data_IF_538700170323
#
_entry.id   IF_538700170323
#
_cell.length_a   1.000
_cell.length_b   1.000
_cell.length_c   1.000
_cell.angle_alpha   90.00
_cell.angle_beta   90.00
_cell.angle_gamma   90.00
#
_symmetry.space_group_name_H-M   'P 1'
#
loop_
_entity.id
_entity.type
_entity.pdbx_description
1 polymer ?
#
# COMPACT_ATOMS: atom_id res chain seq x y z
N UNK A 1 -16.21 12.86 33.07
CA UNK A 1 -16.06 13.46 31.94
C UNK A 1 -16.86 12.25 30.79
N UNK A 2 -17.71 13.13 30.14
CA UNK A 2 -18.86 12.26 29.02
C UNK A 2 -18.53 13.32 27.62
N UNK A 3 -17.72 11.53 27.44
CA UNK A 3 -17.19 12.00 25.63
C UNK A 3 -18.12 12.35 25.04
N UNK A 4 -19.03 13.60 24.57
CA UNK A 4 -19.45 13.51 23.46
C UNK A 4 -18.99 13.06 22.57
N UNK A 5 -20.12 11.19 21.92
CA UNK A 5 -19.69 10.77 20.38
C UNK A 5 -20.16 12.12 19.41
N UNK A 6 -19.07 12.55 18.85
CA UNK A 6 -19.59 13.32 17.21
C UNK A 6 -20.70 12.53 16.62
N UNK A 7 -21.20 13.21 16.25
CA UNK A 7 -22.40 11.84 15.31
C UNK A 7 -21.45 12.13 13.83
N UNK A 8 -21.49 10.12 13.36
CA UNK A 8 -21.18 10.11 11.93
C UNK A 8 -21.15 11.07 10.69
N UNK A 9 -22.47 11.76 10.83
CA UNK A 9 -22.70 13.39 9.57
C UNK A 9 -21.64 13.96 9.99
N UNK A 10 -20.78 14.65 10.90
CA UNK A 10 -19.89 15.65 11.16
C UNK A 10 -18.58 15.34 10.76
N UNK A 11 -18.34 13.55 10.76
CA UNK A 11 -17.63 13.48 10.37
C UNK A 11 -17.35 13.08 8.92
N UNK A 12 -18.28 12.65 8.45
CA UNK A 12 -18.41 12.38 6.71
C UNK A 12 -18.22 13.94 6.28
N UNK A 13 -19.10 15.10 6.27
CA UNK A 13 -18.65 16.16 5.92
C UNK A 13 -17.61 16.58 5.92
N UNK A 14 -16.84 16.54 7.26
CA UNK A 14 -15.50 16.80 7.19
C UNK A 14 -14.83 16.50 6.99
N UNK A 15 -14.47 15.10 6.65
CA UNK A 15 -13.80 14.35 4.96
C UNK A 15 -13.87 15.01 3.94
N UNK A 16 -15.33 15.41 3.19
CA UNK A 16 -15.39 16.13 2.51
C UNK A 16 -14.86 17.12 1.82
N UNK A 17 -14.86 18.15 2.59
CA UNK A 17 -14.58 19.32 2.87
C UNK A 17 -12.66 19.30 3.07
N UNK A 18 -12.22 18.22 3.60
CA UNK A 18 -10.87 18.03 3.79
C UNK A 18 -10.30 17.49 2.02
N UNK A 19 -11.16 16.36 1.72
CA UNK A 19 -11.20 16.36 0.24
C UNK A 19 -10.93 16.98 -0.91
N UNK A 20 -12.17 18.31 -0.90
CA UNK A 20 -12.19 18.69 -1.75
C UNK A 20 -10.65 20.25 -1.68
N UNK A 21 -10.64 20.62 -0.36
CA UNK A 21 -8.84 21.17 -0.16
C UNK A 21 -7.66 20.99 -0.79
N UNK A 22 -7.75 19.28 -0.70
CA UNK A 22 -6.58 18.61 -1.16
C UNK A 22 -6.95 18.27 -2.59
N UNK A 23 -7.76 18.30 -3.29
CA UNK A 23 -8.27 18.70 -4.48
C UNK A 23 -7.64 19.70 -5.34
N UNK A 24 -8.01 21.09 -5.00
CA UNK A 24 -7.78 22.26 -5.04
C UNK A 24 -5.84 22.60 -4.70
N UNK A 25 -5.71 22.21 -3.58
CA UNK A 25 -4.13 22.12 -3.74
C UNK A 25 -3.92 21.20 -4.90
N UNK A 26 -4.06 20.06 -4.78
CA UNK A 26 -3.52 19.55 -6.26
C UNK A 26 -3.63 19.71 -7.61
N UNK A 27 -4.62 20.38 -7.80
CA UNK A 27 -4.87 21.24 -9.48
C UNK A 27 -4.19 22.60 -8.83
N UNK A 28 -3.84 22.84 -7.76
CA UNK A 28 -2.52 24.20 -8.53
C UNK A 28 -1.50 23.94 -8.70
N UNK A 29 -1.22 22.88 -7.99
CA UNK A 29 0.09 21.98 -8.42
C UNK A 29 -0.05 21.34 -9.58
N UNK A 30 -0.56 21.97 -10.59
CA UNK A 30 -0.99 20.92 -12.58
C UNK A 30 -0.87 19.47 -11.86
N UNK A 31 -2.01 18.64 -10.62
CA UNK A 31 -1.83 17.23 -10.50
C UNK A 31 -0.94 16.51 -10.55
N UNK A 32 0.30 17.15 -9.94
CA UNK A 32 1.92 16.35 -9.99
C UNK A 32 1.80 15.57 -9.22
N UNK A 33 2.47 14.48 -8.47
CA UNK A 33 2.87 13.81 -7.98
C UNK A 33 3.45 14.28 -6.94
N UNK A 34 3.26 14.21 -5.38
CA UNK A 34 2.18 12.99 -5.00
C UNK A 34 0.63 13.40 -4.84
N UNK A 35 -0.32 12.46 -5.52
CA UNK A 35 -1.57 12.50 -5.41
C UNK A 35 -2.16 12.57 -4.26
N UNK A 36 -3.24 13.02 -4.03
CA UNK A 36 -4.03 13.16 -2.71
C UNK A 36 -4.58 11.63 -2.06
N UNK A 37 -4.55 11.74 -1.04
CA UNK A 37 -4.80 9.88 -0.36
C UNK A 37 -6.18 9.28 -1.03
N UNK A 38 -7.17 9.57 -0.83
CA UNK A 38 -8.57 9.39 -1.60
C UNK A 38 -8.24 9.29 -3.12
N UNK A 39 -7.32 9.74 -3.77
CA UNK A 39 -6.76 9.16 -5.19
C UNK A 39 -6.39 7.98 -5.46
N UNK A 40 -5.32 7.63 -4.58
CA UNK A 40 -4.59 6.76 -4.20
C UNK A 40 -5.93 5.47 -3.80
N UNK A 41 -6.88 5.71 -2.40
CA UNK A 41 -7.59 4.80 -2.25
C UNK A 41 -8.80 4.62 -3.73
N UNK A 42 -9.07 5.55 -4.14
CA UNK A 42 -9.79 5.01 -5.50
C UNK A 42 -9.04 4.07 -6.41
N UNK A 43 -7.64 4.62 -6.60
CA UNK A 43 -6.89 3.89 -7.31
C UNK A 43 -7.13 2.21 -7.18
N UNK A 44 -6.36 1.93 -5.89
CA UNK A 44 -6.33 0.32 -5.11
C UNK A 44 -8.22 -0.10 -4.90
N UNK A 45 -9.31 0.40 -5.17
CA UNK A 45 -10.25 0.03 -4.66
C UNK A 45 -11.19 -0.42 -6.62
N UNK A 46 -10.14 0.40 -7.42
CA UNK A 46 -10.67 0.24 -9.05
C UNK A 46 -10.16 -1.33 -9.64
N UNK A 47 -8.41 -1.18 -8.67
CA UNK A 47 -7.66 -2.08 -9.57
C UNK A 47 -7.48 -3.48 -8.67
N UNK A 48 -7.84 -3.50 -7.64
CA UNK A 48 -8.00 -4.67 -6.69
C UNK A 48 -8.79 -5.76 -6.81
N UNK A 49 -8.61 -6.62 -6.93
CA UNK A 49 -9.95 -7.73 -6.85
C UNK A 49 -11.22 -7.80 -5.50
N UNK A 50 -11.88 -7.58 -5.58
CA UNK A 50 -13.58 -7.52 -4.57
C UNK A 50 -13.27 -8.87 -3.67
N UNK A 51 -13.38 -8.79 -2.12
CA UNK A 51 -13.56 -9.61 -1.50
C UNK A 51 -12.22 -10.18 -0.63
N UNK A 52 -10.70 -10.13 -1.87
CA UNK A 52 -9.74 -10.60 -1.91
C UNK A 52 -9.38 -10.26 -0.27
N UNK A 53 -7.85 -11.15 -0.11
CA UNK A 53 -6.95 -10.70 0.86
C UNK A 53 -6.05 -9.76 0.32
N UNK A 54 -5.72 -8.46 1.10
CA UNK A 54 -5.07 -7.88 0.39
C UNK A 54 -3.83 -7.76 1.72
N UNK A 55 -2.10 -7.62 1.28
CA UNK A 55 -0.97 -7.13 1.97
C UNK A 55 -0.34 -5.85 1.50
N UNK A 56 -0.68 -5.27 2.78
CA UNK A 56 -0.62 -3.97 2.49
C UNK A 56 1.95 -3.79 3.73
N UNK A 57 2.28 -3.35 2.62
CA UNK A 57 3.43 -2.52 3.60
C UNK A 57 3.51 -1.27 3.80
N UNK A 58 3.77 -0.95 5.12
CA UNK A 58 4.23 0.47 5.24
C UNK A 58 2.53 0.30 6.21
N UNK A 59 2.28 -0.03 7.19
CA UNK A 59 1.25 0.29 8.44
C UNK A 59 0.67 2.52 8.47
N UNK A 60 2.35 3.06 8.75
CA UNK A 60 2.42 4.03 9.22
C UNK A 60 0.88 4.52 10.32
N UNK A 61 0.26 4.92 9.63
CA UNK A 61 -1.21 6.23 10.75
C UNK A 61 -2.25 5.22 9.99
N UNK A 62 -2.24 3.82 9.65
CA UNK A 62 -3.34 3.59 9.34
C UNK A 62 -4.67 3.58 8.57
N UNK A 63 -4.10 4.71 7.73
CA UNK A 63 -5.29 5.48 7.24
C UNK A 63 -5.55 4.21 6.31
N UNK A 64 -4.77 3.73 4.94
CA UNK A 64 -4.68 3.34 4.06
C UNK A 64 -5.36 1.83 5.06
N UNK A 65 -5.00 1.47 5.49
CA UNK A 65 -5.39 -0.34 6.04
C UNK A 65 -6.85 -0.13 6.67
N UNK A 66 -6.80 0.99 7.12
CA UNK A 66 -8.51 1.38 7.79
C UNK A 66 -9.54 1.79 6.99
N UNK A 67 -8.99 2.40 5.21
CA UNK A 67 -9.78 2.16 4.19
C UNK A 67 -9.83 0.19 2.93
N UNK A 68 -8.76 -0.39 3.24
CA UNK A 68 -9.03 -1.68 2.85
C UNK A 68 -9.49 -2.71 3.83
N UNK A 69 -9.75 -2.56 5.36
CA UNK A 69 -10.35 -3.23 6.17
C UNK A 69 -11.76 -3.32 5.63
N UNK A 70 -12.24 -2.23 5.50
CA UNK A 70 -13.71 -2.39 5.04
C UNK A 70 -13.80 -3.19 3.26
N UNK A 71 -12.63 -3.52 2.04
CA UNK A 71 -13.30 -3.76 0.73
C UNK A 71 -12.72 -5.22 0.90
N UNK A 72 -12.19 -5.58 1.91
CA UNK A 72 -11.15 -6.88 2.12
C UNK A 72 -11.74 -7.85 2.68
N UNK A 73 -11.88 -8.94 2.64
CA UNK A 73 -12.03 -10.45 3.18
C UNK A 73 -10.77 -10.36 4.13
N UNK A 74 -9.85 -10.15 4.49
CA UNK A 74 -8.64 -9.92 5.41
C UNK A 74 -7.31 -9.17 4.75
N UNK A 75 -7.04 -8.67 5.38
CA UNK A 75 -5.86 -7.36 5.28
C UNK A 75 -4.85 -7.81 6.40
N UNK A 76 -3.50 -8.37 5.95
CA UNK A 76 -2.19 -8.05 6.84
C UNK A 76 -1.65 -6.88 6.24
N UNK A 77 -1.71 -6.21 7.22
CA UNK A 77 -0.59 -4.66 6.92
C UNK A 77 0.89 -5.00 7.75
N UNK A 78 2.35 -4.52 7.07
CA UNK A 78 3.52 -4.50 7.83
C UNK A 78 3.93 -3.33 8.34
N UNK A 79 4.48 -3.38 9.47
CA UNK A 79 5.15 -2.13 10.14
C UNK A 79 6.12 -2.45 10.69
N UNK A 80 7.60 -1.63 10.55
CA UNK A 80 8.84 -2.37 11.20
C UNK A 80 8.86 -0.99 12.47
N UNK A 81 8.61 -0.03 12.27
CA UNK A 81 9.01 1.04 13.65
C UNK A 81 8.00 0.72 14.90
N UNK A 82 8.60 -0.01 15.74
CA UNK A 82 7.90 -0.62 17.07
C UNK A 82 6.91 0.37 17.36
N UNK A 83 6.82 1.58 17.31
CA UNK A 83 5.70 3.12 17.96
C UNK A 83 4.62 3.01 17.41
N UNK A 84 4.72 2.72 15.75
CA UNK A 84 3.79 2.94 15.16
C UNK A 84 2.71 1.21 14.76
N UNK A 85 3.87 0.24 15.10
CA UNK A 85 3.13 -1.28 15.55
C UNK A 85 2.40 -1.16 16.47
N UNK A 86 2.70 -0.33 17.26
CA UNK A 86 1.89 -0.71 18.99
C UNK A 86 0.38 0.42 18.58
N UNK A 87 0.57 1.63 17.91
CA UNK A 87 -0.39 2.24 17.82
C UNK A 87 -1.48 1.79 16.64
N UNK A 88 -1.22 1.18 15.60
CA UNK A 88 -2.04 0.26 14.91
C UNK A 88 -2.76 -1.40 15.27
N UNK A 89 -1.90 -1.53 16.40
CA UNK A 89 -2.63 -2.71 17.30
C UNK A 89 -3.62 -2.08 17.92
N UNK A 90 -3.48 -0.92 18.38
CA UNK A 90 -4.49 -0.46 19.23
C UNK A 90 -5.68 -0.15 18.55
N UNK A 91 -5.37 0.91 17.05
CA UNK A 91 -6.30 0.66 16.53
C UNK A 91 -6.93 -0.17 15.85
N UNK A 92 -6.59 -1.05 15.49
CA UNK A 92 -7.12 -2.18 14.53
C UNK A 92 -7.31 -3.80 15.76
N UNK A 93 -6.78 -3.47 16.89
CA UNK A 93 -7.34 -4.93 17.38
C UNK A 93 -8.69 -5.37 17.70
N UNK A 94 -9.69 -4.45 17.49
CA UNK A 94 -10.92 -5.11 17.35
C UNK A 94 -11.65 -5.42 15.87
N UNK A 95 -10.97 -5.39 14.98
CA UNK A 95 -11.11 -5.64 13.65
C UNK A 95 -11.26 -6.93 13.26
N UNK A 96 -11.75 -8.02 13.45
CA UNK A 96 -11.34 -9.52 13.05
C UNK A 96 -10.60 -9.70 11.63
N UNK A 97 -10.83 -9.12 10.45
CA UNK A 97 -10.04 -8.93 9.30
C UNK A 97 -8.84 -8.31 8.75
N UNK A 98 -8.26 -7.62 9.75
CA UNK A 98 -7.01 -7.71 9.92
C UNK A 98 -6.21 -7.73 11.43
N UNK A 99 -4.89 -7.67 10.60
CA UNK A 99 -4.06 -8.30 11.50
C UNK A 99 -2.60 -7.18 10.80
N UNK A 100 -2.23 -6.54 11.74
CA UNK A 100 -0.84 -6.13 11.90
C UNK A 100 0.44 -6.64 12.18
N UNK A 101 1.31 -7.02 11.41
CA UNK A 101 2.44 -7.50 11.92
C UNK A 101 4.11 -6.85 12.03
N UNK A 102 4.85 -7.11 13.19
CA UNK A 102 5.66 -6.23 13.21
C UNK A 102 7.06 -6.49 12.63
N UNK A 103 7.91 -5.79 11.92
CA UNK A 103 8.68 -6.55 10.94
C UNK A 103 8.88 -5.80 10.20
N UNK A 104 10.04 -6.13 9.06
CA UNK A 104 10.37 -5.47 7.51
C UNK A 104 9.54 -6.25 6.58
N UNK A 105 8.88 -5.83 5.65
CA UNK A 105 8.34 -6.36 4.54
C UNK A 105 9.27 -7.87 4.17
N UNK A 106 10.53 -7.75 3.79
CA UNK A 106 11.52 -8.97 3.62
C UNK A 106 11.75 -9.86 4.54
N UNK A 107 11.32 -9.65 5.78
CA UNK A 107 11.27 -10.71 6.74
C UNK A 107 9.97 -11.57 6.59
N UNK A 108 9.39 -10.52 6.70
CA UNK A 108 7.63 -11.11 6.78
C UNK A 108 6.93 -12.05 5.94
N UNK A 109 6.96 -11.45 4.48
CA UNK A 109 6.61 -11.95 3.30
C UNK A 109 6.94 -13.35 3.10
N UNK A 110 8.50 -13.50 3.08
CA UNK A 110 8.65 -15.41 2.60
C UNK A 110 7.89 -16.06 3.79
N UNK A 111 7.69 -15.58 4.99
CA UNK A 111 6.62 -16.32 6.17
C UNK A 111 5.59 -16.59 6.48
N UNK A 112 4.55 -15.44 5.23
CA UNK A 112 3.49 -15.08 5.44
C UNK A 112 2.90 -15.34 4.08
N UNK A 113 3.33 -15.07 2.72
CA UNK A 113 3.00 -15.57 1.36
C UNK A 113 2.48 -16.97 1.15
N UNK A 114 2.71 -18.00 1.99
CA UNK A 114 2.84 -20.13 1.84
C UNK A 114 1.74 -20.02 2.41
N UNK A 115 1.02 -18.86 2.97
CA UNK A 115 0.17 -19.64 4.20
C UNK A 115 -1.71 -18.70 3.59
N UNK A 116 -1.03 -18.04 2.10
CA UNK A 116 -2.28 -16.73 1.73
C UNK A 116 -2.57 -17.84 0.17
N UNK A 117 -4.01 -17.84 -0.11
CA UNK A 117 -4.61 -18.26 -1.28
C UNK A 117 -5.64 -17.76 -1.73
N UNK A 118 -5.92 -17.92 -2.95
CA UNK A 118 -7.52 -17.31 -3.71
C UNK A 118 -6.57 -16.35 -4.29
N UNK A 119 -7.61 -15.34 -4.37
CA UNK A 119 -7.30 -13.80 -4.78
C UNK A 119 -6.58 -13.14 -3.91
N UNK A 120 -5.46 -12.03 -4.20
CA UNK A 120 -4.65 -11.38 -2.99
C UNK A 120 -4.39 -10.32 -3.83
N UNK A 121 -4.14 -9.02 -3.23
CA UNK A 121 -4.06 -7.98 -3.75
C UNK A 121 -2.81 -7.52 -2.89
N UNK A 122 -1.91 -6.77 -3.26
CA UNK A 122 -0.65 -6.16 -2.86
C UNK A 122 -0.88 -4.54 -2.87
N UNK A 123 -0.61 -4.30 -2.05
CA UNK A 123 -0.30 -2.83 -1.62
C UNK A 123 1.16 -2.61 -1.27
N UNK A 124 2.16 -2.13 -1.69
CA UNK A 124 3.80 -2.19 -1.32
C UNK A 124 3.45 -0.25 -1.48
N UNK A 125 4.02 0.04 -0.37
CA UNK A 125 3.97 1.72 -0.16
C UNK A 125 5.43 1.09 1.17
N UNK A 126 6.54 0.33 1.37
CA UNK A 126 6.77 -0.08 2.08
C UNK A 126 8.30 1.10 2.37
N UNK A 127 8.28 2.35 1.86
CA UNK A 127 9.39 3.16 1.42
C UNK A 127 10.05 3.68 2.57
N UNK A 128 11.26 4.28 2.64
CA UNK A 128 11.50 4.75 3.98
C UNK A 128 11.22 6.42 3.35
N UNK A 129 10.21 7.40 4.21
CA UNK A 129 9.39 8.13 3.95
C UNK A 129 10.34 9.64 4.84
N UNK A 130 11.49 9.60 5.33
CA UNK A 130 12.37 10.56 6.31
C UNK A 130 11.64 10.81 7.83
N UNK A 131 11.77 11.03 9.01
CA UNK A 131 11.38 11.38 9.84
C UNK A 131 10.95 10.21 11.12
N UNK A 132 9.87 10.22 11.43
CA UNK A 132 9.27 8.85 12.24
C UNK A 132 9.44 7.27 11.46
N UNK A 133 9.66 7.21 10.23
CA UNK A 133 9.39 6.04 9.68
C UNK A 133 11.07 5.29 9.85
N UNK A 134 11.07 3.64 9.61
CA UNK A 134 12.00 2.80 9.97
C UNK A 134 12.62 3.14 8.30
N UNK A 135 14.41 3.48 8.98
CA UNK A 135 15.24 3.25 7.94
C UNK A 135 15.71 2.05 7.66
N UNK A 136 15.64 0.97 6.77
CA UNK A 136 16.61 0.03 6.49
C UNK A 136 17.41 0.19 5.57
N UNK A 137 18.33 -0.88 4.93
CA UNK A 137 19.73 -0.86 4.67
C UNK A 137 19.60 -0.23 3.30
N UNK A 138 18.40 -0.53 2.82
CA UNK A 138 18.12 0.27 1.66
C UNK A 138 16.76 0.97 1.73
N UNK A 139 16.55 2.16 0.90
CA UNK A 139 15.09 2.91 1.08
C UNK A 139 14.31 2.59 0.11
N UNK A 140 13.78 1.14 -0.24
CA UNK A 140 13.08 0.76 -1.15
C UNK A 140 13.51 -1.19 -0.48
N UNK A 141 12.03 -2.13 0.13
CA UNK A 141 12.28 -3.01 0.19
C UNK A 141 11.97 -4.09 -1.67
N UNK A 142 11.67 -3.09 -2.43
CA UNK A 142 10.89 -3.59 -3.59
C UNK A 142 11.25 -4.81 -4.33
N UNK A 143 12.48 -4.94 -4.31
CA UNK A 143 13.18 -6.38 -5.06
C UNK A 143 12.95 -7.52 -3.91
N UNK A 144 13.00 -7.59 -2.82
CA UNK A 144 12.58 -8.68 -1.89
C UNK A 144 11.27 -8.70 -1.78
N UNK A 145 10.32 -7.86 -1.80
CA UNK A 145 9.02 -7.94 -1.78
C UNK A 145 8.22 -8.65 -3.62
N UNK A 146 8.71 -8.23 -3.97
CA UNK A 146 8.96 -8.52 -5.88
C UNK A 146 8.73 -10.45 -5.63
N UNK A 147 10.77 -10.31 -5.23
CA UNK A 147 10.69 -11.80 -5.30
C UNK A 147 9.89 -12.79 -4.47
N UNK A 148 9.54 -12.45 -3.40
CA UNK A 148 8.65 -13.16 -3.08
C UNK A 148 7.28 -13.26 -3.25
N UNK A 149 6.85 -12.57 -3.66
CA UNK A 149 5.34 -12.55 -3.96
C UNK A 149 5.65 -13.73 -5.24
N UNK A 150 6.92 -13.47 -6.42
CA UNK A 150 7.45 -14.17 -7.47
C UNK A 150 6.97 -15.56 -6.96
N UNK A 151 8.36 -15.93 -5.76
CA UNK A 151 7.87 -17.53 -5.25
C UNK A 151 6.65 -18.22 -4.87
N UNK A 152 5.64 -17.35 -4.60
CA UNK A 152 4.30 -17.69 -3.99
C UNK A 152 3.48 -17.40 -4.82
N UNK A 153 3.19 -16.99 -6.04
CA UNK A 153 2.79 -16.82 -7.35
C UNK A 153 1.76 -17.88 -7.85
N UNK A 154 1.81 -19.38 -7.69
CA UNK A 154 1.52 -20.73 -7.79
C UNK A 154 0.22 -21.03 -6.93
N UNK A 155 0.61 -19.99 -5.89
CA UNK A 155 -0.65 -20.33 -4.65
C UNK A 155 -1.86 -19.28 -4.82
N UNK A 156 -2.07 -18.27 -5.53
CA UNK A 156 -2.70 -17.21 -5.58
C UNK A 156 -3.86 -17.59 -6.86
N UNK A 157 -4.76 -17.86 -7.03
CA UNK A 157 -5.62 -17.40 -8.17
C UNK A 157 -5.73 -16.46 -9.13
N UNK A 158 -5.54 -14.97 -8.63
CA UNK A 158 -5.80 -14.06 -9.04
C UNK A 158 -4.44 -12.75 -8.22
N UNK A 159 -4.08 -12.37 -8.68
CA UNK A 159 -2.85 -11.17 -8.17
C UNK A 159 -2.81 -10.04 -8.98
N UNK A 160 -3.00 -8.97 -8.11
CA UNK A 160 -3.11 -7.17 -8.25
C UNK A 160 -2.15 -6.73 -7.45
N UNK A 161 -0.75 -5.98 -7.86
CA UNK A 161 0.16 -5.75 -7.54
C UNK A 161 -0.01 -4.05 -7.94
N UNK A 162 0.04 -3.22 -6.72
CA UNK A 162 0.00 -2.32 -6.70
C UNK A 162 1.22 -1.42 -5.76
N UNK A 163 2.03 -0.77 -6.55
CA UNK A 163 3.13 -0.24 -5.78
C UNK A 163 3.46 1.47 -5.87
N UNK A 164 3.79 2.01 -4.67
CA UNK A 164 3.42 3.71 -4.84
C UNK A 164 4.43 4.49 -5.04
N UNK A 165 4.50 5.56 -5.27
CA UNK A 165 5.73 6.42 -5.78
C UNK A 165 6.80 6.17 -6.86
N UNK A 166 6.47 5.77 -8.07
CA UNK A 166 6.64 5.27 -9.52
C UNK A 166 7.42 6.36 -9.70
N UNK A 167 7.45 7.51 -9.57
CA UNK A 167 8.47 9.00 -9.63
C UNK A 167 9.84 8.27 -9.09
N UNK A 168 9.66 8.02 -8.33
CA UNK A 168 11.38 7.40 -7.20
C UNK A 168 11.98 5.99 -7.75
N UNK A 169 11.08 5.49 -8.60
CA UNK A 169 11.76 4.82 -9.63
C UNK A 169 12.40 5.29 -10.83
N UNK A 170 13.42 6.10 -10.61
CA UNK A 170 14.82 6.85 -11.06
C UNK A 170 15.72 7.34 -11.03
N UNK A 171 16.78 6.48 -10.75
CA UNK A 171 17.95 5.92 -9.85
C UNK A 171 19.07 7.54 -10.68
N UNK A 172 18.67 8.14 -11.47
CA UNK A 172 18.92 9.19 -12.15
C UNK A 172 19.09 10.51 -11.56
N UNK A 173 17.95 10.88 -10.41
CA UNK A 173 17.74 11.79 -9.49
C UNK A 173 18.52 10.86 -8.47
N UNK A 174 19.85 11.85 -7.83
CA UNK A 174 20.35 11.83 -6.73
C UNK A 174 19.28 11.58 -5.54
N UNK A 175 18.41 11.61 -5.32
CA UNK A 175 17.20 11.33 -4.04
C UNK A 175 16.87 10.05 -4.09
N UNK A 176 16.75 9.64 -5.13
CA UNK A 176 15.86 8.39 -5.52
C UNK A 176 17.68 6.95 -6.36
N UNK A 177 18.75 7.59 -6.18
CA UNK A 177 19.40 6.72 -6.57
C UNK A 177 19.91 5.40 -5.93
N UNK A 178 19.48 4.95 -5.28
CA UNK A 178 19.19 3.31 -4.82
C UNK A 178 17.88 2.68 -4.63
N UNK A 179 16.70 3.63 -5.41
CA UNK A 179 16.19 2.77 -6.29
C UNK A 179 16.51 2.25 -7.38
N UNK A 180 15.42 1.21 -7.94
CA UNK A 180 15.63 0.37 -9.09
C UNK A 180 15.32 1.24 -10.27
N UNK A 181 15.82 0.73 -11.41
CA UNK A 181 15.04 1.96 -12.46
C UNK A 181 13.27 0.93 -12.63
N UNK A 182 12.59 1.71 -13.31
CA UNK A 182 10.97 1.72 -13.43
C UNK A 182 11.19 0.10 -14.14
N UNK A 183 12.49 0.18 -15.11
CA UNK A 183 12.40 -0.92 -16.15
C UNK A 183 12.18 -2.44 -15.03
N UNK A 184 12.39 -2.21 -14.07
CA UNK A 184 12.55 -3.69 -13.16
C UNK A 184 11.04 -4.10 -12.99
N UNK A 185 10.10 -3.09 -12.64
CA UNK A 185 8.91 -3.22 -12.27
C UNK A 185 7.85 -3.64 -13.45
N UNK A 186 8.63 -3.37 -14.57
CA UNK A 186 8.11 -3.56 -15.95
C UNK A 186 8.47 -5.00 -16.53
N UNK A 187 9.46 -5.71 -16.63
CA UNK A 187 10.24 -6.64 -16.36
C UNK A 187 9.57 -7.52 -15.57
N UNK A 188 9.43 -7.32 -14.71
CA UNK A 188 8.92 -8.17 -13.54
C UNK A 188 7.33 -8.54 -13.83
N UNK A 189 6.93 -7.56 -14.27
CA UNK A 189 5.23 -7.74 -14.65
C UNK A 189 5.36 -8.60 -15.63
N UNK A 190 5.93 -8.61 -16.99
CA UNK A 190 5.65 -8.96 -17.89
C UNK A 190 6.17 -10.38 -18.00
N UNK A 191 7.14 -10.95 -17.00
CA UNK A 191 8.08 -12.00 -16.64
C UNK A 191 6.61 -12.85 -16.32
N UNK A 192 5.62 -12.18 -15.37
CA UNK A 192 4.57 -13.28 -14.92
C UNK A 192 3.13 -12.53 -15.67
N UNK A 193 3.35 -12.46 -16.78
CA UNK A 193 2.19 -12.29 -17.92
C UNK A 193 1.48 -11.52 -17.52
N UNK A 194 1.34 -10.32 -16.27
CA UNK A 194 0.58 -9.27 -16.24
C UNK A 194 0.01 -8.38 -17.00
N UNK A 195 -0.81 -8.10 -17.09
CA UNK A 195 -1.14 -6.46 -17.55
C UNK A 195 -0.80 -5.19 -16.34
N UNK A 196 0.02 -4.51 -17.21
CA UNK A 196 0.62 -3.26 -16.20
C UNK A 196 0.26 -2.22 -17.01
N UNK A 197 0.11 -1.17 -15.93
CA UNK A 197 -0.06 0.47 -16.05
C UNK A 197 0.38 1.10 -15.26
N UNK A 198 0.48 2.80 -15.36
CA UNK A 198 0.90 3.70 -14.85
C UNK A 198 -0.33 5.08 -14.26
N UNK A 199 -1.24 4.78 -13.27
CA UNK A 199 -1.98 5.59 -12.84
C UNK A 199 -1.93 6.43 -11.68
N UNK A 200 -1.90 8.09 -11.83
CA UNK A 200 -1.59 8.76 -10.29
C UNK A 200 -0.29 8.34 -9.45
N UNK A 201 0.54 8.12 -10.34
CA UNK A 201 2.16 8.10 -9.73
C UNK A 201 2.23 6.60 -8.94
N UNK A 202 0.81 5.46 -9.37
CA UNK A 202 0.86 4.27 -8.72
C UNK A 202 1.50 3.06 -10.00
N UNK A 203 2.33 2.13 -9.75
CA UNK A 203 2.68 1.29 -10.79
C UNK A 203 1.20 0.17 -10.43
N UNK A 204 1.10 -0.43 -11.24
CA UNK A 204 -0.19 -1.58 -11.31
C UNK A 204 0.03 -2.64 -12.45
N UNK A 205 -0.04 -3.64 -11.60
CA UNK A 205 -0.26 -4.92 -12.54
C UNK A 205 -0.79 -5.81 -11.73
N UNK A 206 -1.41 -6.40 -12.75
CA UNK A 206 -2.84 -7.12 -12.20
C UNK A 206 -2.68 -8.57 -13.72
N UNK A 207 -2.79 -9.87 -12.86
CA UNK A 207 -3.79 -10.66 -13.71
C UNK A 207 -4.60 -10.59 -14.70
N UNK A 208 -4.76 -11.14 -16.00
CA UNK A 208 -5.97 -11.50 -16.98
C UNK A 208 -6.56 -11.97 -16.18
N UNK A 209 -8.10 -11.86 -16.58
CA UNK A 209 -9.40 -12.49 -16.58
C UNK A 209 -9.22 -13.49 -17.38
#
# INVERSE_FOLDING_TARGET
>A
MIFKQTKPKVMAWARIVANWAATIDWAQKGFASPSPIFVKHSCLKRNGYPNATWVETGTYLGETTSFLSKLARKVFSIEPEPTLFSNAKLLFGKKKNVEILNGTSEDILPNLLPKINGDVNFWLDGHYSMGITFKGMRDTPIIQELAAISDNFSHFDNVCVLIDDVRCFNPQIDEYSTYPAIDTLIVWAEKHQLNWHIEHDIFVAKTTS
#
